data_IF_214194715917
#
_entry.id   IF_214194715917
#
_cell.length_a   1.000
_cell.length_b   1.000
_cell.length_c   1.000
_cell.angle_alpha   90.00
_cell.angle_beta   90.00
_cell.angle_gamma   90.00
#
_symmetry.space_group_name_H-M   'P 1'
#
loop_
_entity.id
_entity.type
_entity.pdbx_description
1 polymer ?
#
# COMPACT_ATOMS: atom_id res chain seq x y z
N UNK A 1 -34.99 34.78 27.47
CA UNK A 1 -33.69 34.30 27.87
C UNK A 1 -33.02 33.09 27.66
N UNK A 2 -32.05 32.64 26.97
CA UNK A 2 -31.48 31.18 26.45
C UNK A 2 -30.36 31.45 27.11
N UNK A 3 -30.25 30.39 27.74
CA UNK A 3 -28.85 29.86 28.83
C UNK A 3 -27.98 29.28 27.63
N UNK A 4 -26.82 30.05 27.67
CA UNK A 4 -25.40 29.30 27.33
C UNK A 4 -24.95 27.90 27.54
N UNK A 5 -24.49 27.33 27.26
CA UNK A 5 -24.28 25.72 27.78
C UNK A 5 -22.69 25.94 27.84
N UNK A 6 -22.03 25.85 29.85
CA UNK A 6 -20.95 25.94 30.49
C UNK A 6 -20.05 24.68 29.18
N UNK A 7 -19.27 25.12 28.69
CA UNK A 7 -18.31 24.28 28.72
C UNK A 7 -16.75 24.48 29.42
N UNK A 8 -17.16 23.11 30.11
CA UNK A 8 -16.39 22.81 31.15
C UNK A 8 -14.99 22.32 30.67
N UNK A 9 -14.36 23.31 30.51
CA UNK A 9 -12.44 22.79 30.39
C UNK A 9 -11.91 21.96 31.70
N UNK A 10 -11.74 20.60 31.73
CA UNK A 10 -10.95 20.37 32.78
C UNK A 10 -9.48 19.83 32.76
N UNK A 11 -9.15 21.53 33.72
CA UNK A 11 -7.11 21.14 33.45
C UNK A 11 -6.75 20.06 34.36
N UNK A 12 -6.05 19.33 33.62
CA UNK A 12 -5.17 18.22 33.96
C UNK A 12 -4.09 18.65 34.88
N UNK A 13 -3.98 18.22 36.80
CA UNK A 13 -2.72 18.67 37.22
C UNK A 13 -1.56 17.71 37.22
N UNK A 14 -0.38 17.75 36.24
CA UNK A 14 0.86 16.62 36.09
C UNK A 14 1.06 16.84 37.39
N UNK A 15 1.38 15.53 37.77
CA UNK A 15 2.03 14.83 38.50
C UNK A 15 2.86 13.55 38.24
N UNK A 16 4.10 13.34 38.36
CA UNK A 16 4.95 12.66 38.32
C UNK A 16 5.69 11.86 39.72
N UNK A 17 5.52 10.68 39.81
CA UNK A 17 6.05 10.21 41.02
C UNK A 17 5.49 9.44 42.10
N UNK A 18 5.09 8.43 41.85
CA UNK A 18 4.61 7.71 43.56
C UNK A 18 3.45 6.40 43.05
N UNK A 19 3.39 5.18 42.53
CA UNK A 19 2.71 4.07 42.68
C UNK A 19 1.77 3.66 42.06
N UNK A 20 0.82 4.99 41.76
CA UNK A 20 -0.42 4.70 40.85
C UNK A 20 -0.80 5.73 39.47
N UNK A 21 -0.42 4.79 38.31
CA UNK A 21 -1.01 5.50 36.61
C UNK A 21 -1.98 5.81 37.02
N UNK A 22 -2.60 6.95 36.19
CA UNK A 22 -3.89 7.62 36.25
C UNK A 22 -4.84 6.73 35.18
N UNK A 23 -6.01 6.08 35.90
CA UNK A 23 -6.99 5.12 34.84
C UNK A 23 -7.54 6.13 34.10
N UNK A 24 -7.19 5.65 32.71
CA UNK A 24 -8.42 6.34 31.49
C UNK A 24 -9.61 6.06 31.11
N UNK A 25 -11.02 6.81 31.22
CA UNK A 25 -12.15 6.46 31.27
C UNK A 25 -12.37 5.83 29.40
N UNK A 26 -13.10 4.58 29.11
CA UNK A 26 -13.18 4.84 27.90
C UNK A 26 -14.36 5.19 27.57
N UNK A 27 -14.18 5.81 25.88
CA UNK A 27 -15.16 6.41 25.03
C UNK A 27 -15.74 7.53 25.48
N UNK A 28 -14.22 8.32 26.20
CA UNK A 28 -14.53 9.57 26.89
C UNK A 28 -12.77 10.41 26.08
N UNK A 29 -12.51 11.74 25.74
CA UNK A 29 -11.67 12.36 25.25
C UNK A 29 -11.05 12.89 26.57
N UNK A 30 -9.70 12.85 26.59
CA UNK A 30 -9.08 13.43 26.84
C UNK A 30 -8.06 15.10 26.02
N UNK A 31 -8.09 15.87 25.99
CA UNK A 31 -7.59 17.17 25.48
C UNK A 31 -5.96 17.43 25.36
N UNK A 32 -5.56 18.06 24.96
CA UNK A 32 -4.02 18.80 25.11
C UNK A 32 -3.21 19.00 26.48
N UNK A 33 -3.35 17.26 26.70
CA UNK A 33 -2.10 16.98 27.77
C UNK A 33 -0.76 17.22 27.49
N UNK A 34 -0.15 18.17 28.36
CA UNK A 34 1.08 17.74 27.73
C UNK A 34 1.97 17.42 27.87
N UNK A 35 3.35 16.82 27.21
CA UNK A 35 4.24 15.80 27.39
C UNK A 35 5.59 16.90 26.96
N UNK A 36 6.63 16.82 27.64
CA UNK A 36 8.26 17.34 27.39
C UNK A 36 8.99 16.50 27.51
N UNK A 37 10.05 16.75 27.29
CA UNK A 37 11.22 16.08 26.50
C UNK A 37 11.71 14.47 27.89
N UNK A 38 11.32 14.99 29.16
CA UNK A 38 11.67 14.13 30.02
C UNK A 38 10.24 13.24 30.95
N UNK A 39 8.88 13.90 30.36
CA UNK A 39 8.22 13.46 31.01
C UNK A 39 7.44 12.27 29.92
N UNK A 40 6.89 11.14 30.70
CA UNK A 40 6.64 10.14 30.55
C UNK A 40 4.96 10.14 31.38
N UNK A 41 4.10 9.83 29.75
CA UNK A 41 2.37 9.63 30.14
C UNK A 41 2.41 8.13 30.18
N UNK A 42 1.92 8.06 31.73
CA UNK A 42 1.50 6.54 31.90
C UNK A 42 0.10 6.41 32.16
N UNK A 43 -1.01 5.67 31.50
CA UNK A 43 -2.15 5.64 31.79
C UNK A 43 -2.77 3.93 32.46
N UNK A 44 -3.07 3.76 33.21
CA UNK A 44 -3.95 2.61 33.48
C UNK A 44 -5.39 2.49 32.63
N UNK A 45 -5.45 1.05 31.67
CA UNK A 45 -6.56 0.54 31.09
C UNK A 45 -7.24 -0.58 32.36
N UNK A 46 -8.22 -0.51 32.03
CA UNK A 46 -8.68 -1.78 32.96
C UNK A 46 -9.47 -2.55 31.77
N UNK A 47 -8.89 -3.32 30.97
CA UNK A 47 -9.48 -4.19 30.13
C UNK A 47 -10.43 -5.80 30.56
N UNK A 48 -11.60 -5.94 30.01
CA UNK A 48 -12.59 -6.78 29.78
C UNK A 48 -11.78 -7.53 29.22
N UNK A 49 -12.21 -9.25 30.08
CA UNK A 49 -11.57 -10.22 29.20
C UNK A 49 -12.54 -10.17 27.50
N UNK A 50 -12.19 -10.49 26.50
CA UNK A 50 -12.48 -10.36 25.04
C UNK A 50 -12.84 -9.09 24.03
N UNK A 51 -12.81 -8.08 25.59
CA UNK A 51 -13.00 -6.76 25.06
C UNK A 51 -12.25 -5.94 23.86
N UNK A 52 -12.77 -5.28 22.85
CA UNK A 52 -12.51 -4.87 21.63
C UNK A 52 -12.28 -3.15 21.92
N UNK A 53 -10.59 -2.71 21.94
CA UNK A 53 -10.34 -1.64 21.41
C UNK A 53 -9.56 -0.87 20.64
N UNK A 54 -10.13 -0.08 20.69
CA UNK A 54 -9.65 1.32 19.81
C UNK A 54 -8.80 2.53 20.42
N UNK A 55 -7.33 2.39 20.19
CA UNK A 55 -6.29 3.54 21.50
C UNK A 55 -5.89 4.36 19.91
N UNK A 56 -6.47 5.94 20.17
CA UNK A 56 -6.24 6.73 19.53
C UNK A 56 -6.00 7.95 20.04
N UNK A 57 -4.59 8.13 19.59
CA UNK A 57 -3.37 9.07 19.96
C UNK A 57 -3.19 10.54 19.14
N UNK A 58 -3.91 11.75 18.97
CA UNK A 58 -3.60 12.91 18.26
C UNK A 58 -2.35 13.37 18.74
N UNK A 59 -1.35 13.64 18.26
CA UNK A 59 0.03 14.41 18.36
C UNK A 59 -0.29 15.90 17.84
N UNK A 60 0.21 16.80 18.81
CA UNK A 60 -0.09 18.10 18.78
C UNK A 60 1.37 18.91 18.31
N UNK A 61 2.57 18.65 17.65
CA UNK A 61 3.39 19.74 18.02
C UNK A 61 4.78 18.27 18.68
N UNK A 62 4.64 16.91 18.55
CA UNK A 62 5.51 16.17 18.96
C UNK A 62 5.39 14.84 18.84
N UNK A 63 6.14 14.38 18.53
CA UNK A 63 6.57 12.67 17.77
C UNK A 63 6.54 11.80 19.16
N UNK A 64 5.35 11.03 19.47
CA UNK A 64 5.62 10.11 19.91
C UNK A 64 5.37 8.52 19.51
N UNK A 65 5.75 7.73 20.65
CA UNK A 65 5.45 6.41 20.67
C UNK A 65 4.94 5.79 21.08
N UNK A 66 3.71 5.10 21.15
CA UNK A 66 2.26 3.80 21.71
C UNK A 66 3.16 2.82 22.56
N UNK A 67 3.15 3.03 23.48
CA UNK A 67 3.33 1.30 24.23
C UNK A 67 2.39 0.95 25.00
N UNK A 68 1.63 -0.37 23.96
CA UNK A 68 0.96 -1.18 25.64
C UNK A 68 1.53 -1.97 26.16
N UNK A 69 1.53 -2.31 27.41
CA UNK A 69 2.04 -3.07 28.09
C UNK A 69 1.11 -4.17 29.30
N UNK A 70 1.27 -5.01 29.78
CA UNK A 70 0.52 -5.74 30.82
C UNK A 70 0.57 -5.46 32.32
N UNK A 71 -0.25 -6.11 33.52
CA UNK A 71 0.15 -5.66 34.34
C UNK A 71 1.52 -5.62 35.22
N UNK A 72 2.93 -6.56 34.71
CA UNK A 72 3.97 -6.64 34.73
C UNK A 72 4.86 -6.06 34.07
N UNK A 73 4.35 -5.02 33.46
CA UNK A 73 5.15 -4.08 32.28
C UNK A 73 5.73 -4.81 31.76
N UNK A 74 4.77 -6.18 31.05
CA UNK A 74 5.62 -6.66 29.58
C UNK A 74 5.22 -5.95 28.57
N UNK A 75 5.64 -5.81 27.70
CA UNK A 75 5.51 -5.29 26.36
C UNK A 75 4.95 -6.14 25.69
N UNK A 76 3.08 -5.88 24.96
CA UNK A 76 2.45 -6.19 24.42
C UNK A 76 2.29 -5.89 22.57
N UNK A 77 2.68 -4.35 22.63
CA UNK A 77 2.45 -3.83 21.47
C UNK A 77 3.02 -2.17 21.56
N UNK A 78 3.85 -2.23 20.06
CA UNK A 78 4.36 -0.73 20.42
C UNK A 78 3.51 0.07 19.07
N UNK A 79 3.52 1.21 18.92
CA UNK A 79 2.88 1.91 17.45
C UNK A 79 3.57 3.65 17.70
N UNK A 80 4.25 3.60 16.47
CA UNK A 80 4.69 4.46 15.64
C UNK A 80 4.34 4.41 14.14
N UNK A 81 3.79 5.60 13.75
CA UNK A 81 3.14 5.82 12.52
C UNK A 81 3.95 6.92 11.62
N UNK A 82 3.67 6.91 10.77
CA UNK A 82 4.69 7.77 9.55
C UNK A 82 4.21 8.92 9.52
N UNK A 83 3.83 9.54 10.42
CA UNK A 83 2.58 10.81 10.99
C UNK A 83 3.56 12.24 11.28
N UNK A 84 4.63 12.21 11.81
CA UNK A 84 5.76 13.32 12.32
C UNK A 84 4.86 13.27 13.79
N UNK A 85 5.50 14.55 13.82
CA UNK A 85 5.46 15.71 15.33
C UNK A 85 3.53 15.67 15.04
N UNK A 86 2.76 15.49 14.09
CA UNK A 86 1.18 15.83 13.97
C UNK A 86 0.51 15.11 13.22
N UNK A 87 -0.47 14.40 14.07
CA UNK A 87 -1.34 13.22 13.36
C UNK A 87 -1.65 12.11 14.42
N UNK A 88 -1.95 11.27 14.17
CA UNK A 88 -2.50 10.52 15.05
C UNK A 88 -2.05 9.07 14.93
N UNK A 89 -1.91 8.46 15.95
CA UNK A 89 -1.46 7.49 16.87
C UNK A 89 -2.51 6.54 16.70
N UNK A 90 -2.57 5.37 16.23
CA UNK A 90 -4.00 4.45 16.47
C UNK A 90 -3.21 3.18 16.38
N UNK A 91 -4.04 1.99 17.11
CA UNK A 91 -3.78 0.50 17.01
C UNK A 91 -5.55 -0.19 17.84
N UNK A 92 -5.93 -0.91 16.62
CA UNK A 92 -7.05 -1.97 17.96
C UNK A 92 -6.42 -3.16 18.57
N UNK A 93 -7.18 -3.35 19.98
CA UNK A 93 -6.26 -3.93 21.05
C UNK A 93 -7.60 -5.37 21.21
N UNK A 94 -7.23 -6.28 21.10
CA UNK A 94 -8.64 -7.40 21.60
C UNK A 94 -7.82 -8.18 22.63
N UNK A 95 -8.61 -7.37 23.90
CA UNK A 95 -7.74 -8.14 25.32
C UNK A 95 -8.58 -10.07 25.39
N UNK A 96 -7.09 -10.43 25.75
CA UNK A 96 -8.03 -12.26 25.94
C UNK A 96 -7.97 -12.31 27.50
N UNK A 97 -7.51 -11.44 28.53
CA UNK A 97 -7.64 -11.48 30.11
C UNK A 97 -8.23 -10.67 30.74
N UNK A 98 -9.38 -10.36 31.49
CA UNK A 98 -9.73 -9.45 32.43
C UNK A 98 -8.47 -8.87 33.07
N UNK A 99 -7.89 -7.54 33.11
CA UNK A 99 -6.93 -6.86 33.97
C UNK A 99 -6.64 -5.57 33.72
N UNK A 100 -5.81 -4.99 34.28
CA UNK A 100 -5.01 -4.31 34.57
C UNK A 100 -3.84 -3.71 33.27
N UNK A 101 -3.89 -3.06 32.31
CA UNK A 101 -2.93 -2.92 31.65
C UNK A 101 -2.29 -1.40 31.25
N UNK A 102 -1.04 -0.93 30.76
CA UNK A 102 -0.72 0.32 30.90
C UNK A 102 -0.56 1.00 29.68
N UNK A 103 -0.95 1.90 28.99
CA UNK A 103 -0.81 2.78 27.60
C UNK A 103 0.16 3.70 27.93
N UNK A 104 1.49 3.71 27.87
CA UNK A 104 2.65 4.74 28.01
C UNK A 104 2.80 5.73 26.61
N UNK A 105 2.84 7.12 26.61
CA UNK A 105 3.05 7.69 25.43
C UNK A 105 4.22 8.34 25.86
N UNK A 106 5.10 8.27 25.08
CA UNK A 106 6.83 8.59 25.36
C UNK A 106 6.87 9.44 23.67
N UNK A 107 7.70 10.43 24.31
CA UNK A 107 8.29 11.37 22.89
C UNK A 107 9.35 10.38 22.28
N UNK A 108 9.25 9.98 21.50
CA UNK A 108 10.10 9.64 20.24
C UNK A 108 11.63 9.90 20.28
N UNK A 109 12.22 9.15 20.27
CA UNK A 109 13.86 9.81 20.83
C UNK A 109 14.54 10.01 19.49
N UNK A 110 14.54 11.13 18.57
CA UNK A 110 14.60 11.28 17.91
C UNK A 110 15.28 12.74 17.09
N UNK A 111 16.29 13.21 16.28
CA UNK A 111 16.63 14.16 15.51
C UNK A 111 15.56 15.11 15.23
N UNK A 112 15.21 16.39 15.78
CA UNK A 112 14.24 17.13 15.14
C UNK A 112 12.85 17.16 15.74
N UNK A 113 12.53 15.97 16.53
CA UNK A 113 11.30 15.44 17.27
C UNK A 113 11.39 17.18 18.50
N UNK A 114 10.14 17.75 18.70
CA UNK A 114 9.95 18.66 19.45
C UNK A 114 10.14 18.50 21.36
N UNK A 115 10.64 19.33 21.53
CA UNK A 115 11.03 19.15 23.40
C UNK A 115 9.93 19.11 23.93
N UNK A 116 8.81 19.90 23.58
CA UNK A 116 7.28 20.02 24.22
C UNK A 116 6.41 19.75 23.01
N UNK A 117 5.30 19.52 23.40
CA UNK A 117 3.66 19.48 22.75
C UNK A 117 2.99 18.81 23.47
N UNK A 118 1.59 18.72 22.92
CA UNK A 118 0.79 17.90 23.63
C UNK A 118 -0.12 16.64 22.71
N UNK A 119 -0.62 15.79 23.55
CA UNK A 119 -1.45 14.70 23.01
C UNK A 119 -2.74 14.71 23.19
N UNK A 120 -3.68 14.33 22.83
CA UNK A 120 -4.82 14.33 22.83
C UNK A 120 -5.73 12.66 22.98
N UNK A 121 -6.08 12.03 23.91
CA UNK A 121 -6.20 10.36 23.99
C UNK A 121 -7.74 10.15 23.67
N UNK A 122 -7.98 9.42 23.16
CA UNK A 122 -9.55 8.72 22.93
C UNK A 122 -9.12 7.28 23.12
N UNK A 123 -10.00 6.78 23.84
CA UNK A 123 -9.62 4.91 23.61
C UNK A 123 -11.45 4.79 23.74
N UNK A 124 -11.84 4.07 22.18
CA UNK A 124 -13.08 3.40 22.24
C UNK A 124 -12.99 2.11 23.15
N UNK A 125 -13.86 1.74 23.35
CA UNK A 125 -14.44 0.26 23.67
C UNK A 125 -15.79 0.05 22.58
N UNK A 126 -15.59 -0.97 22.04
CA UNK A 126 -16.52 -1.27 21.02
C UNK A 126 -17.24 -1.96 21.91
N UNK A 127 -18.87 -1.89 21.92
CA UNK A 127 -19.90 -2.53 21.95
C UNK A 127 -20.02 -4.19 21.08
N UNK A 128 -20.71 -4.96 21.84
CA UNK A 128 -20.33 -6.26 21.27
C UNK A 128 -21.84 -6.26 19.76
N UNK A 129 -22.59 -5.08 19.71
CA UNK A 129 -23.20 -4.96 18.79
C UNK A 129 -22.65 -4.46 17.68
N UNK A 130 -21.53 -3.40 18.21
CA UNK A 130 -20.85 -2.37 16.88
C UNK A 130 -19.36 -3.57 16.51
N UNK A 131 -19.34 -4.47 16.99
CA UNK A 131 -17.98 -4.98 17.03
C UNK A 131 -18.92 -5.94 15.51
N UNK A 132 -20.05 -6.43 15.99
CA UNK A 132 -20.90 -8.14 14.80
C UNK A 132 -21.37 -6.78 13.50
N UNK A 133 -21.63 -5.55 14.01
CA UNK A 133 -22.48 -5.40 12.48
C UNK A 133 -20.96 -4.66 11.63
N UNK A 134 -19.88 -4.43 12.29
CA UNK A 134 -18.20 -4.32 11.13
C UNK A 134 -18.18 -5.46 10.66
N UNK A 135 -17.96 -6.59 11.43
CA UNK A 135 -17.91 -8.00 10.89
C UNK A 135 -18.73 -8.43 9.85
N UNK A 136 -20.02 -8.22 10.28
CA UNK A 136 -21.39 -8.47 9.21
C UNK A 136 -21.30 -7.98 8.19
N UNK A 137 -20.72 -6.47 7.95
CA UNK A 137 -20.26 -5.67 6.99
C UNK A 137 -19.50 -5.64 6.27
N UNK A 138 -18.33 -6.62 6.19
CA UNK A 138 -17.02 -6.51 5.49
C UNK A 138 -16.73 -8.30 5.70
N UNK A 139 -17.43 -8.95 6.00
CA UNK A 139 -17.40 -10.42 5.84
C UNK A 139 -17.61 -11.23 4.64
N UNK A 140 -18.95 -10.56 3.81
CA UNK A 140 -19.40 -11.15 2.32
C UNK A 140 -18.04 -10.87 1.82
N UNK A 141 -17.66 -9.90 1.95
CA UNK A 141 -16.41 -8.90 0.94
C UNK A 141 -15.38 -9.88 1.06
N UNK A 142 -14.73 -10.29 2.24
CA UNK A 142 -13.88 -11.10 2.94
C UNK A 142 -13.81 -12.31 1.93
N UNK A 143 -14.66 -12.76 1.88
CA UNK A 143 -15.14 -14.44 1.77
C UNK A 143 -15.26 -14.43 -0.26
N UNK A 144 -14.70 -12.86 -0.93
CA UNK A 144 -14.32 -12.76 -2.14
C UNK A 144 -13.30 -12.97 -2.83
N UNK A 145 -12.62 -13.96 -3.67
CA UNK A 145 -11.50 -13.53 -4.40
C UNK A 145 -11.37 -12.56 -4.77
N UNK A 146 -12.16 -11.35 -5.00
CA UNK A 146 -12.28 -10.71 -5.42
C UNK A 146 -12.48 -9.29 -4.53
N UNK A 147 -11.96 -8.20 -4.22
CA UNK A 147 -12.42 -7.06 -3.18
C UNK A 147 -12.42 -5.94 -3.88
N UNK A 148 -13.73 -5.38 -4.05
CA UNK A 148 -13.55 -4.00 -4.20
C UNK A 148 -14.49 -3.08 -3.07
N UNK A 149 -15.16 -3.53 -1.84
CA UNK A 149 -15.88 -3.00 -1.04
C UNK A 149 -15.10 -1.38 -0.99
N UNK A 150 -13.94 -1.35 -0.58
CA UNK A 150 -13.01 -0.45 -0.22
C UNK A 150 -12.80 0.83 -0.92
N UNK A 151 -13.32 0.73 -2.61
CA UNK A 151 -14.20 1.96 -3.16
C UNK A 151 -15.23 2.75 -3.02
N UNK A 152 -16.30 1.65 -2.71
CA UNK A 152 -17.17 2.27 -1.77
C UNK A 152 -16.84 3.60 -0.28
N UNK A 153 -16.06 2.20 0.31
CA UNK A 153 -15.73 3.23 1.79
C UNK A 153 -14.94 4.56 1.42
N UNK A 154 -13.79 4.19 0.63
CA UNK A 154 -12.98 5.44 0.06
C UNK A 154 -13.64 6.57 -0.45
N UNK A 155 -14.75 6.73 -1.26
CA UNK A 155 -15.59 7.33 -2.07
C UNK A 155 -16.54 8.22 -0.99
N UNK A 156 -17.41 6.90 0.31
CA UNK A 156 -17.72 8.25 0.93
C UNK A 156 -17.12 9.00 1.58
N UNK A 157 -15.77 8.37 1.88
CA UNK A 157 -15.14 9.46 3.16
C UNK A 157 -14.80 10.59 2.09
N UNK A 158 -14.38 10.70 1.15
CA UNK A 158 -14.42 11.53 0.51
C UNK A 158 -15.56 12.54 -0.14
N UNK A 159 -16.36 11.97 0.13
CA UNK A 159 -17.45 12.93 -0.15
C UNK A 159 -17.85 13.54 0.97
N UNK A 160 -17.71 13.17 1.98
CA UNK A 160 -17.85 14.10 3.71
C UNK A 160 -16.60 14.82 3.94
N UNK A 161 -15.42 14.70 3.30
CA UNK A 161 -14.54 15.83 3.36
C UNK A 161 -15.02 17.30 2.94
N UNK A 162 -15.80 17.43 2.32
CA UNK A 162 -16.48 18.58 2.02
C UNK A 162 -17.22 19.13 2.91
N UNK A 163 -17.77 18.27 4.59
CA UNK A 163 -18.28 18.81 5.54
C UNK A 163 -17.60 19.22 6.43
N UNK A 164 -16.25 19.00 6.31
CA UNK A 164 -15.14 18.95 7.59
C UNK A 164 -14.60 20.24 7.57
N UNK A 165 -14.44 20.89 8.63
CA UNK A 165 -14.31 22.31 9.21
C UNK A 165 -12.78 22.41 9.72
N UNK A 166 -12.20 21.28 10.15
CA UNK A 166 -10.79 21.23 10.69
C UNK A 166 -10.06 19.95 10.16
N UNK A 167 -8.30 20.05 9.65
CA UNK A 167 -7.98 19.35 9.15
C UNK A 167 -8.31 17.62 10.21
N UNK A 168 -8.43 17.95 11.67
CA UNK A 168 -8.39 17.07 12.65
C UNK A 168 -10.05 16.29 11.78
N UNK A 169 -10.76 17.16 11.40
CA UNK A 169 -12.24 16.99 11.05
C UNK A 169 -11.75 15.64 10.05
N UNK A 170 -11.40 16.31 8.78
CA UNK A 170 -10.79 15.89 7.53
C UNK A 170 -10.27 14.25 7.65
N UNK A 171 -9.39 14.33 8.21
CA UNK A 171 -8.24 12.51 9.03
C UNK A 171 -9.18 11.71 10.09
N UNK A 172 -9.86 12.61 10.32
CA UNK A 172 -11.13 11.56 11.24
C UNK A 172 -12.09 11.22 10.76
N UNK A 173 -12.63 11.62 9.52
CA UNK A 173 -13.45 11.55 8.29
C UNK A 173 -12.91 10.14 7.76
N UNK A 174 -11.45 9.96 7.61
CA UNK A 174 -10.91 9.36 6.18
C UNK A 174 -10.49 8.25 7.37
N UNK A 175 -10.03 8.14 8.61
CA UNK A 175 -9.57 7.02 9.13
C UNK A 175 -11.02 6.38 9.48
N UNK A 176 -12.30 7.19 9.92
CA UNK A 176 -13.31 6.43 10.34
C UNK A 176 -14.29 5.75 9.50
N UNK A 177 -14.44 6.62 8.07
CA UNK A 177 -15.21 6.20 6.74
C UNK A 177 -14.11 5.09 5.60
N UNK A 178 -12.85 5.20 5.82
CA UNK A 178 -12.26 4.45 5.33
C UNK A 178 -11.57 3.46 5.92
N UNK A 179 -10.41 3.66 6.56
CA UNK A 179 -9.32 2.91 7.19
C UNK A 179 -10.04 1.79 8.02
N UNK A 180 -10.61 2.13 9.21
CA UNK A 180 -11.73 1.57 10.04
C UNK A 180 -12.29 0.35 9.62
N UNK A 181 -12.72 0.45 8.13
CA UNK A 181 -13.60 -0.13 8.01
C UNK A 181 -12.96 -1.19 7.03
N UNK A 182 -11.85 -0.92 6.12
CA UNK A 182 -10.76 -1.78 5.46
C UNK A 182 -11.04 -3.19 5.82
N UNK A 183 -10.96 -4.14 4.63
CA UNK A 183 -11.70 -5.04 4.29
C UNK A 183 -10.17 -6.11 4.36
N UNK A 184 -9.70 -7.60 4.50
CA UNK A 184 -8.56 -7.70 4.56
C UNK A 184 -7.67 -7.41 3.86
N UNK A 185 -8.02 -7.28 2.54
CA UNK A 185 -7.36 -6.63 1.84
C UNK A 185 -6.68 -5.49 1.64
N UNK A 186 -7.11 -4.48 2.03
CA UNK A 186 -7.04 -3.17 2.33
C UNK A 186 -6.10 -3.14 3.31
N UNK A 187 -6.18 -3.79 4.56
CA UNK A 187 -5.61 -4.17 6.04
C UNK A 187 -4.10 -4.44 5.09
N UNK A 188 -3.82 -5.49 4.34
CA UNK A 188 -2.67 -5.45 3.67
C UNK A 188 -2.12 -4.58 3.20
N UNK A 189 -2.74 -3.89 2.35
CA UNK A 189 -2.71 -2.86 1.64
C UNK A 189 -1.30 -1.49 2.54
N UNK A 190 -2.84 -1.44 3.90
CA UNK A 190 -1.87 -0.50 5.12
C UNK A 190 -0.57 -0.86 5.24
N UNK A 191 -0.86 -2.22 5.40
CA UNK A 191 0.68 -2.84 5.97
C UNK A 191 1.73 -2.16 4.90
N UNK A 192 1.40 -2.83 4.09
CA UNK A 192 2.78 -3.04 2.64
C UNK A 192 3.06 -1.15 2.00
N UNK A 193 2.00 -0.02 2.18
CA UNK A 193 2.10 1.12 1.80
C UNK A 193 2.36 1.87 2.61
N UNK A 194 2.23 1.72 3.85
CA UNK A 194 2.34 2.74 5.07
C UNK A 194 0.83 3.76 5.02
N UNK A 195 -0.19 3.42 4.66
CA UNK A 195 -1.01 4.31 4.57
C UNK A 195 -2.03 5.21 5.91
N UNK A 196 -2.06 6.00 5.76
CA UNK A 196 -2.68 6.83 7.10
C UNK A 196 -3.68 7.92 6.46
N UNK A 197 -4.54 8.33 7.79
CA UNK A 197 -5.80 9.28 6.95
C UNK A 197 -4.70 10.95 6.66
N UNK A 198 -4.02 11.09 7.91
CA UNK A 198 -2.99 12.40 6.95
C UNK A 198 -2.78 12.57 5.68
N UNK A 199 -2.03 11.15 5.54
CA UNK A 199 -1.51 10.89 3.88
C UNK A 199 -2.41 11.04 3.07
N UNK A 200 -3.60 10.60 3.09
CA UNK A 200 -5.12 10.79 2.34
C UNK A 200 -5.64 12.16 2.26
N UNK A 201 -5.61 13.11 3.09
CA UNK A 201 -6.06 14.46 3.31
C UNK A 201 -5.11 14.63 2.67
N UNK A 202 -3.83 14.34 2.75
CA UNK A 202 -2.89 15.32 2.47
C UNK A 202 -2.60 15.51 0.51
N UNK A 203 -2.86 14.18 0.23
CA UNK A 203 -2.76 13.52 -1.15
C UNK A 203 -4.37 14.16 -1.82
N UNK A 204 -5.40 13.88 -1.32
CA UNK A 204 -6.66 14.42 -2.22
C UNK A 204 -6.58 16.14 -1.61
N UNK A 205 -6.13 16.76 -1.13
CA UNK A 205 -6.32 18.04 -1.45
C UNK A 205 -5.02 18.38 -1.97
N UNK A 206 -4.34 17.75 -2.57
CA UNK A 206 -2.87 18.08 -3.86
C UNK A 206 -3.69 17.97 -5.14
N UNK A 207 -4.23 16.63 -5.41
CA UNK A 207 -4.91 16.17 -6.62
C UNK A 207 -6.56 16.12 -6.89
N UNK A 208 -7.29 17.07 -6.08
CA UNK A 208 -8.45 16.89 -6.04
C UNK A 208 -9.35 17.00 -7.47
N UNK A 209 -8.76 17.43 -8.49
CA UNK A 209 -9.52 16.79 -9.87
C UNK A 209 -9.00 15.55 -10.46
N UNK A 210 -7.98 14.99 -10.14
CA UNK A 210 -7.64 14.00 -10.61
C UNK A 210 -8.68 12.79 -9.68
N UNK A 211 -8.88 13.06 -8.75
CA UNK A 211 -9.21 12.08 -7.85
C UNK A 211 -10.99 12.31 -8.38
N UNK A 212 -11.74 13.29 -8.13
CA UNK A 212 -12.89 13.66 -8.48
C UNK A 212 -13.26 13.14 -10.50
N UNK A 213 -11.98 13.07 -11.65
CA UNK A 213 -12.37 12.80 -12.47
C UNK A 213 -11.99 10.87 -12.95
N UNK A 214 -10.89 10.33 -12.09
CA UNK A 214 -10.86 8.99 -11.98
C UNK A 214 -12.24 7.97 -11.03
N UNK A 215 -12.95 8.79 -10.71
CA UNK A 215 -14.49 8.17 -9.71
C UNK A 215 -14.74 7.25 -10.79
N UNK A 216 -15.44 7.60 -11.94
CA UNK A 216 -15.93 7.14 -12.76
C UNK A 216 -15.67 5.56 -12.95
N UNK A 217 -14.04 5.81 -13.61
CA UNK A 217 -13.20 4.11 -13.52
C UNK A 217 -13.04 3.85 -12.57
N UNK A 218 -12.68 3.92 -11.14
CA UNK A 218 -12.88 3.18 -10.31
C UNK A 218 -14.24 2.19 -9.70
N UNK A 219 -14.96 3.27 -10.22
CA UNK A 219 -16.56 2.08 -9.75
C UNK A 219 -16.40 1.08 -11.01
N UNK A 220 -16.05 1.13 -12.45
CA UNK A 220 -16.05 -0.09 -13.30
C UNK A 220 -15.06 -0.96 -13.00
N UNK A 221 -14.20 -0.80 -11.96
CA UNK A 221 -13.04 -1.82 -11.07
C UNK A 221 -13.83 -3.09 -10.45
N UNK A 222 -15.26 -2.72 -10.26
CA UNK A 222 -16.32 -3.17 -9.10
C UNK A 222 -17.07 -4.60 -10.16
N UNK A 223 -16.67 -4.51 -11.45
CA UNK A 223 -16.87 -5.32 -12.78
C UNK A 223 -16.19 -6.61 -13.06
N UNK A 224 -15.24 -6.18 -12.11
CA UNK A 224 -13.71 -6.57 -12.79
C UNK A 224 -13.48 -8.61 -12.55
N UNK A 225 -14.23 -8.59 -10.92
CA UNK A 225 -14.58 -10.24 -10.87
C UNK A 225 -14.44 -11.08 -12.22
N UNK A 226 -15.15 -11.37 -13.04
CA UNK A 226 -15.45 -12.22 -13.74
C UNK A 226 -14.37 -12.26 -14.53
N UNK A 227 -13.77 -10.97 -14.80
CA UNK A 227 -12.49 -10.67 -15.78
C UNK A 227 -10.82 -11.35 -15.04
N UNK A 228 -10.98 -11.38 -13.67
CA UNK A 228 -9.72 -11.83 -12.91
C UNK A 228 -9.89 -13.19 -12.73
N UNK A 229 -11.14 -13.88 -12.72
CA UNK A 229 -11.31 -15.18 -13.10
C UNK A 229 -10.96 -16.33 -14.14
N UNK A 230 -11.00 -15.18 -15.18
CA UNK A 230 -10.32 -15.24 -16.57
C UNK A 230 -8.78 -15.42 -16.49
N UNK A 231 -8.35 -14.48 -15.89
CA UNK A 231 -6.75 -14.51 -16.08
C UNK A 231 -6.34 -15.65 -14.89
N UNK A 232 -6.56 -15.97 -14.19
CA UNK A 232 -6.51 -17.46 -12.91
C UNK A 232 -6.39 -18.20 -13.50
N UNK A 233 -7.84 -18.31 -14.43
CA UNK A 233 -8.01 -19.60 -15.53
C UNK A 233 -7.02 -19.98 -16.45
N UNK A 234 -6.37 -18.58 -17.32
CA UNK A 234 -5.34 -18.47 -18.20
C UNK A 234 -3.92 -19.18 -17.40
N UNK A 235 -3.80 -18.39 -16.23
CA UNK A 235 -2.74 -18.67 -15.62
C UNK A 235 -2.45 -19.97 -15.20
N UNK A 236 -3.31 -20.71 -14.76
CA UNK A 236 -3.40 -22.30 -14.35
C UNK A 236 -3.51 -23.10 -15.67
N UNK A 237 -3.60 -22.50 -16.62
CA UNK A 237 -3.34 -23.39 -17.88
C UNK A 237 -1.84 -23.48 -18.53
N UNK A 238 -1.79 -22.08 -18.42
CA UNK A 238 -0.19 -21.71 -18.45
C UNK A 238 1.85 -21.94 -17.90
N UNK A 239 0.88 -22.36 -16.20
CA UNK A 239 1.88 -22.64 -15.17
C UNK A 239 1.15 -23.54 -14.29
N UNK A 240 1.18 -24.74 -14.47
CA UNK A 240 0.39 -25.93 -14.01
C UNK A 240 0.77 -25.69 -11.92
N UNK A 241 1.64 -24.52 -12.04
CA UNK A 241 2.27 -24.90 -10.28
C UNK A 241 1.19 -23.36 -9.83
N UNK A 242 0.54 -22.87 -10.45
CA UNK A 242 -0.06 -21.79 -9.79
C UNK A 242 -0.88 -22.03 -8.79
N UNK A 243 -0.55 -20.50 -7.76
CA UNK A 243 -1.56 -20.75 -6.29
C UNK A 243 -2.22 -19.19 -6.70
N UNK A 244 -3.25 -18.83 -6.90
CA UNK A 244 -4.30 -17.63 -6.73
C UNK A 244 -4.12 -17.22 -5.07
N UNK A 245 -3.48 -16.01 -5.38
CA UNK A 245 -3.96 -14.87 -4.21
C UNK A 245 -5.26 -14.31 -4.42
N UNK A 246 -5.69 -13.83 -3.24
CA UNK A 246 -7.11 -13.07 -3.20
C UNK A 246 -6.36 -11.66 -4.05
N UNK A 247 -7.77 -11.00 -4.87
CA UNK A 247 -7.55 -9.57 -5.34
C UNK A 247 -7.97 -8.58 -4.78
N UNK A 248 -7.06 -7.68 -4.10
CA UNK A 248 -7.96 -6.18 -3.41
C UNK A 248 -7.53 -5.24 -4.49
N UNK A 249 -9.03 -4.80 -5.15
CA UNK A 249 -8.82 -3.28 -5.41
C UNK A 249 -9.17 -1.85 -4.71
N UNK A 250 -8.80 -1.35 -4.46
CA UNK A 250 -9.04 -0.37 -3.04
C UNK A 250 -8.16 1.12 -3.54
N UNK A 251 -8.33 2.06 -3.21
CA UNK A 251 -7.68 3.76 -3.55
C UNK A 251 -6.99 3.71 -2.97
N UNK A 252 -5.68 4.28 -3.05
CA UNK A 252 -4.44 4.39 -2.55
C UNK A 252 -3.78 5.83 -3.09
N UNK A 253 -3.01 6.02 -2.52
CA UNK A 253 -2.07 7.43 -2.76
C UNK A 253 -1.37 7.72 -3.83
N UNK A 254 -1.89 7.68 -5.19
CA UNK A 254 -1.41 7.90 -6.40
C UNK A 254 -0.20 7.39 -6.41
N UNK A 255 0.68 6.17 -6.30
CA UNK A 255 1.69 6.21 -5.75
C UNK A 255 1.96 4.46 -6.46
N UNK A 256 0.93 3.53 -6.66
CA UNK A 256 0.52 2.31 -6.48
C UNK A 256 0.01 1.73 -8.07
N UNK A 257 0.17 1.10 -8.99
CA UNK A 257 -0.19 0.44 -10.24
C UNK A 257 -1.04 -0.73 -9.37
N UNK A 258 0.15 -1.79 -8.90
CA UNK A 258 0.04 -2.95 -8.17
C UNK A 258 0.55 -3.11 -7.26
N UNK A 259 1.09 -3.90 -6.44
CA UNK A 259 1.54 -4.44 -5.54
C UNK A 259 1.56 -5.92 -5.20
N UNK A 260 2.11 -6.74 -4.27
CA UNK A 260 1.74 -7.84 -3.73
C UNK A 260 1.56 -8.06 -2.22
N UNK A 261 0.94 -8.62 -1.24
CA UNK A 261 1.42 -9.60 0.21
C UNK A 261 1.73 -11.19 0.35
N UNK A 262 1.52 -11.76 1.25
CA UNK A 262 1.27 -13.06 1.64
C UNK A 262 0.23 -13.88 0.94
N UNK A 263 -0.85 -12.84 1.02
CA UNK A 263 -1.87 -13.68 0.84
C UNK A 263 -2.98 -12.48 -0.54
N UNK A 264 -2.27 -11.60 -0.75
CA UNK A 264 -3.36 -10.42 -1.45
C UNK A 264 -2.20 -9.92 -3.24
N UNK A 265 -3.02 -9.88 -4.05
CA UNK A 265 -2.72 -8.77 -4.89
C UNK A 265 -3.25 -7.65 -4.97
N UNK A 266 -2.54 -6.35 -4.20
CA UNK A 266 -3.14 -5.45 -4.19
C UNK A 266 -3.17 -4.30 -5.27
N UNK A 267 -4.01 -4.08 -5.89
CA UNK A 267 -4.45 -2.77 -6.82
C UNK A 267 -4.62 -1.45 -6.26
N UNK A 268 -3.76 -0.47 -6.72
CA UNK A 268 -4.18 0.98 -5.96
C UNK A 268 -5.35 0.78 -7.77
N UNK A 269 -6.45 1.24 -7.41
CA UNK A 269 -7.42 1.32 -8.63
C UNK A 269 -7.18 2.34 -9.00
N UNK A 270 -7.13 3.86 -8.70
CA UNK A 270 -7.02 5.18 -8.64
C UNK A 270 -5.78 5.41 -10.31
N UNK A 271 -4.96 4.59 -9.59
CA UNK A 271 -3.29 3.95 -10.97
C UNK A 271 -3.84 3.13 -12.14
N UNK A 272 -4.43 2.37 -12.02
CA UNK A 272 -4.83 0.61 -12.63
C UNK A 272 -5.86 1.26 -13.66
N UNK A 273 -6.88 1.96 -13.05
CA UNK A 273 -8.19 2.15 -13.57
C UNK A 273 -7.99 3.78 -14.58
N UNK A 274 -6.63 4.14 -14.68
CA UNK A 274 -6.72 5.69 -15.34
C UNK A 274 -6.57 5.48 -16.64
N UNK A 275 -7.08 6.39 -17.32
CA UNK A 275 -7.77 6.44 -18.77
C UNK A 275 -7.07 8.15 -19.73
N UNK A 276 -7.36 8.43 -20.83
CA UNK A 276 -6.87 9.19 -21.28
C UNK A 276 -7.82 10.64 -20.91
N UNK A 277 -9.11 9.44 -20.34
CA UNK A 277 -10.46 10.56 -19.87
C UNK A 277 -10.16 11.64 -18.50
N UNK A 278 -9.07 11.21 -17.41
CA UNK A 278 -8.61 11.70 -16.62
C UNK A 278 -7.72 12.98 -16.22
N UNK A 279 -8.19 13.87 -15.55
CA UNK A 279 -7.64 15.15 -15.24
C UNK A 279 -6.34 15.18 -14.44
N UNK A 280 -5.13 15.02 -15.53
CA UNK A 280 -3.71 15.14 -15.06
C UNK A 280 -3.39 16.54 -15.01
N UNK A 281 -3.88 17.83 -14.99
CA UNK A 281 -3.59 19.23 -15.08
C UNK A 281 -2.65 19.40 -13.70
N UNK A 282 -3.43 18.85 -12.37
CA UNK A 282 -2.58 18.72 -11.67
C UNK A 282 -0.81 18.55 -11.28
N UNK A 283 -0.59 16.94 -12.11
CA UNK A 283 0.84 16.78 -12.21
C UNK A 283 2.00 17.12 -13.32
N UNK A 284 1.59 18.38 -13.38
CA UNK A 284 2.59 18.47 -14.63
C UNK A 284 2.89 18.05 -16.41
N UNK A 285 4.04 18.32 -16.60
CA UNK A 285 4.75 17.27 -17.94
C UNK A 285 5.59 16.41 -17.13
N UNK A 286 5.31 15.69 -15.84
CA UNK A 286 5.95 14.31 -15.16
C UNK A 286 5.77 13.29 -16.75
N UNK A 287 6.77 12.27 -16.31
CA UNK A 287 6.94 10.55 -16.96
C UNK A 287 5.29 10.09 -16.61
N UNK A 288 4.97 10.16 -15.11
CA UNK A 288 3.94 9.58 -14.10
C UNK A 288 2.96 10.37 -14.68
N UNK A 289 2.40 11.20 -15.03
CA UNK A 289 0.99 11.96 -16.05
C UNK A 289 0.91 10.98 -17.46
N UNK A 290 2.30 10.81 -18.21
CA UNK A 290 1.42 9.94 -18.98
C UNK A 290 1.27 8.79 -19.19
N UNK A 291 1.39 8.28 -17.99
CA UNK A 291 0.98 6.49 -17.45
C UNK A 291 -0.20 6.62 -16.85
N UNK A 292 -0.99 7.76 -16.22
CA UNK A 292 -2.36 7.91 -15.92
C UNK A 292 -2.98 8.34 -17.41
N UNK A 293 -2.29 9.07 -18.53
CA UNK A 293 -3.09 9.24 -20.07
C UNK A 293 -3.41 8.09 -20.44
N UNK A 294 -2.85 6.66 -20.15
CA UNK A 294 -2.67 5.93 -21.39
C UNK A 294 -3.93 5.17 -21.74
N UNK A 295 -4.07 4.45 -23.09
CA UNK A 295 -4.80 4.22 -23.92
C UNK A 295 -5.36 3.10 -23.02
N UNK A 296 -6.24 2.31 -23.55
CA UNK A 296 -7.49 1.14 -23.58
C UNK A 296 -8.03 1.40 -22.29
N UNK A 297 -9.28 0.22 -22.49
CA UNK A 297 -10.35 -0.30 -21.52
C UNK A 297 -9.98 -0.46 -20.53
N UNK A 298 -10.60 -0.29 -19.55
CA UNK A 298 -10.14 0.15 -18.02
C UNK A 298 -10.47 -1.84 -17.29
N UNK A 299 -11.22 -2.23 -17.76
CA UNK A 299 -11.02 -3.83 -17.54
C UNK A 299 -9.64 -4.91 -18.14
N UNK A 300 -9.62 -4.55 -19.54
CA UNK A 300 -8.11 -5.12 -19.61
C UNK A 300 -6.79 -4.49 -19.03
N UNK A 301 -6.72 -3.03 -18.59
CA UNK A 301 -5.89 -2.55 -17.90
C UNK A 301 -5.85 -3.36 -16.57
N UNK A 302 -6.80 -3.20 -16.30
CA UNK A 302 -6.95 -4.13 -14.99
C UNK A 302 -6.51 -5.64 -15.14
N UNK A 303 -7.18 -5.94 -16.17
CA UNK A 303 -6.33 -8.08 -16.38
C UNK A 303 -5.04 -7.36 -16.55
N UNK A 304 -4.47 -6.92 -17.03
CA UNK A 304 -3.06 -6.59 -17.28
C UNK A 304 -2.12 -6.66 -16.28
N UNK A 305 -2.84 -5.50 -15.36
CA UNK A 305 -2.45 -5.61 -14.17
C UNK A 305 -2.10 -6.51 -13.14
N UNK A 306 -3.44 -7.27 -12.63
CA UNK A 306 -3.40 -8.71 -11.51
C UNK A 306 -2.54 -9.48 -12.53
N UNK A 307 -2.55 -9.56 -13.76
CA UNK A 307 -1.60 -11.10 -14.29
C UNK A 307 -0.05 -10.46 -14.06
N UNK A 308 -0.17 -9.33 -14.40
CA UNK A 308 1.54 -8.87 -13.83
C UNK A 308 2.19 -9.04 -12.54
N UNK A 309 1.04 -8.74 -11.40
CA UNK A 309 1.40 -8.69 -10.38
C UNK A 309 0.95 -10.82 -9.78
N UNK A 310 0.31 -11.19 -10.83
CA UNK A 310 0.15 -12.61 -10.07
C UNK A 310 1.60 -13.38 -10.16
N UNK A 311 2.20 -13.02 -11.39
CA UNK A 311 3.48 -13.19 -11.38
C UNK A 311 4.37 -12.90 -10.21
N UNK A 312 4.64 -12.23 -9.71
CA UNK A 312 5.60 -11.92 -8.18
C UNK A 312 4.87 -12.97 -7.67
N UNK A 313 3.77 -13.01 -6.97
CA UNK A 313 3.54 -13.73 -6.02
C UNK A 313 3.85 -15.24 -6.37
N UNK A 314 4.36 -15.67 -7.59
CA UNK A 314 4.51 -17.14 -8.55
C UNK A 314 5.61 -16.86 -8.16
N UNK A 315 6.72 -15.69 -8.22
CA UNK A 315 8.34 -15.97 -8.21
C UNK A 315 8.98 -16.42 -6.80
N UNK A 316 10.26 -17.56 -7.49
CA UNK A 316 10.45 -18.10 -6.12
C UNK A 316 11.72 -17.24 -5.10
N UNK A 317 11.77 -17.99 -3.86
CA UNK A 317 12.70 -17.86 -3.43
C UNK A 317 13.15 -19.08 -2.32
N UNK A 318 14.05 -19.50 -2.28
CA UNK A 318 15.82 -18.60 -2.27
C UNK A 318 16.17 -19.17 -3.55
N UNK A 319 17.24 -17.79 -4.09
CA UNK A 319 18.13 -17.98 -5.25
C UNK A 319 19.01 -19.13 -5.05
N UNK A 320 19.80 -19.06 -6.49
CA UNK A 320 20.57 -20.73 -6.37
C UNK A 320 22.12 -19.73 -5.49
N UNK A 321 22.47 -21.10 -4.48
CA UNK A 321 23.61 -20.22 -3.72
C UNK A 321 24.71 -20.09 -4.92
N UNK A 322 25.25 -20.69 -5.64
CA UNK A 322 26.04 -20.82 -6.62
C UNK A 322 25.96 -19.56 -8.01
N UNK A 323 24.85 -18.81 -7.75
CA UNK A 323 24.83 -18.20 -8.77
C UNK A 323 25.39 -16.84 -8.69
N UNK A 324 25.62 -15.81 -9.81
CA UNK A 324 26.55 -14.46 -9.15
C UNK A 324 25.35 -13.60 -9.24
N UNK A 325 25.23 -13.14 -7.81
CA UNK A 325 23.69 -12.14 -8.32
C UNK A 325 24.81 -10.71 -8.45
N UNK A 326 23.69 -10.17 -10.02
CA UNK A 326 23.81 -8.89 -10.09
C UNK A 326 22.65 -7.92 -10.02
N UNK A 327 22.32 -6.76 -9.12
CA UNK A 327 21.18 -6.67 -8.73
C UNK A 327 20.25 -6.00 -9.81
N UNK A 328 20.68 -5.18 -10.12
CA UNK A 328 20.12 -4.61 -11.56
C UNK A 328 19.35 -5.86 -13.04
N UNK A 329 20.12 -6.58 -13.09
CA UNK A 329 19.74 -7.75 -13.98
C UNK A 329 18.89 -8.35 -13.30
N UNK A 330 19.04 -8.81 -12.46
CA UNK A 330 17.84 -9.64 -11.33
C UNK A 330 16.64 -8.78 -11.60
N UNK A 331 16.50 -7.36 -11.13
CA UNK A 331 15.67 -6.35 -11.42
C UNK A 331 14.93 -6.27 -12.11
N UNK A 332 15.08 -6.24 -13.29
CA UNK A 332 15.21 -5.84 -14.77
C UNK A 332 14.35 -7.23 -15.16
N UNK A 333 15.23 -8.55 -14.98
CA UNK A 333 14.43 -9.48 -15.45
C UNK A 333 13.13 -9.94 -14.48
N UNK A 334 12.93 -9.78 -12.94
CA UNK A 334 11.73 -9.67 -12.36
C UNK A 334 11.11 -8.88 -12.94
N UNK A 335 10.49 -7.90 -12.92
CA UNK A 335 9.84 -6.87 -13.57
C UNK A 335 9.35 -7.15 -15.25
N UNK A 336 10.50 -7.34 -15.99
CA UNK A 336 9.77 -7.75 -17.20
C UNK A 336 9.48 -8.99 -17.51
N UNK A 337 9.80 -10.06 -16.59
CA UNK A 337 9.02 -11.71 -16.91
C UNK A 337 7.54 -11.33 -16.55
N UNK A 338 7.37 -10.86 -15.74
CA UNK A 338 6.16 -10.37 -14.79
C UNK A 338 5.09 -9.77 -16.13
N UNK A 339 5.54 -8.64 -17.13
CA UNK A 339 5.14 -8.20 -18.00
C UNK A 339 5.02 -9.08 -19.12
N UNK A 340 5.60 -10.11 -19.33
CA UNK A 340 5.62 -10.85 -20.58
C UNK A 340 4.62 -11.96 -20.06
N UNK A 341 5.12 -12.05 -19.15
CA UNK A 341 3.92 -13.81 -18.51
C UNK A 341 2.59 -13.28 -18.23
N UNK A 342 2.62 -12.08 -17.57
CA UNK A 342 1.47 -10.81 -17.79
C UNK A 342 0.74 -10.65 -19.00
N UNK A 343 1.15 -10.77 -20.22
CA UNK A 343 0.65 -10.50 -21.57
C UNK A 343 0.13 -11.71 -22.09
N UNK A 344 1.07 -13.04 -21.66
CA UNK A 344 0.65 -14.15 -22.53
C UNK A 344 -0.54 -14.24 -21.08
N UNK A 345 -1.17 -14.13 -20.35
CA UNK A 345 -2.31 -14.46 -19.68
C UNK A 345 -3.34 -13.53 -19.88
N UNK A 346 -3.23 -12.30 -19.94
CA UNK A 346 -4.30 -11.36 -20.10
C UNK A 346 -4.37 -10.85 -21.51
N UNK A 347 -3.41 -11.38 -22.52
CA UNK A 347 -3.65 -11.01 -24.03
C UNK A 347 -3.25 -9.49 -24.18
N UNK A 348 -2.76 -8.87 -23.78
CA UNK A 348 -2.02 -7.64 -23.81
C UNK A 348 -0.87 -7.25 -22.91
N UNK A 349 -0.82 -5.73 -23.43
CA UNK A 349 0.31 -5.19 -22.46
C UNK A 349 0.35 -4.19 -21.97
N UNK A 350 0.85 -4.60 -20.73
CA UNK A 350 0.91 -3.20 -19.43
C UNK A 350 1.65 -1.48 -19.59
N UNK A 351 2.92 -1.85 -20.38
CA UNK A 351 3.76 -0.99 -20.78
C UNK A 351 4.10 -0.41 -21.89
N UNK A 352 2.96 0.06 -22.27
CA UNK A 352 2.97 0.23 -24.15
C UNK A 352 4.13 1.83 -23.90
N UNK A 353 4.08 2.07 -23.10
CA UNK A 353 5.02 3.49 -23.84
C UNK A 353 6.31 2.75 -23.59
N UNK A 354 7.41 2.28 -22.64
CA UNK A 354 7.77 1.82 -22.52
C UNK A 354 8.56 1.16 -23.53
N UNK A 355 7.78 0.09 -23.91
CA UNK A 355 7.61 -1.29 -24.88
C UNK A 355 7.64 -0.43 -26.48
N UNK A 356 6.59 0.67 -26.81
CA UNK A 356 6.98 1.19 -28.38
C UNK A 356 8.29 1.70 -28.56
N UNK A 357 8.99 2.66 -27.47
CA UNK A 357 9.80 3.03 -27.52
C UNK A 357 11.46 2.24 -27.69
N UNK A 358 11.33 1.05 -26.57
CA UNK A 358 11.86 0.01 -26.07
C UNK A 358 12.34 -0.81 -28.01
N UNK A 359 11.22 -1.19 -28.82
CA UNK A 359 11.34 -1.66 -30.54
C UNK A 359 12.09 -0.53 -31.22
N UNK A 360 12.22 0.60 -30.72
CA UNK A 360 12.65 1.81 -31.38
C UNK A 360 14.56 1.86 -31.65
N UNK A 361 14.91 1.76 -30.23
CA UNK A 361 15.93 1.85 -29.28
C UNK A 361 16.73 0.11 -28.84
N UNK A 362 16.05 -0.67 -28.98
CA UNK A 362 16.58 -1.80 -28.11
C UNK A 362 17.66 -2.22 -28.12
N UNK A 363 19.10 -1.86 -29.61
CA UNK A 363 20.20 -2.00 -29.67
C UNK A 363 21.17 -1.22 -28.22
N UNK A 364 20.65 0.11 -28.40
CA UNK A 364 21.43 1.19 -27.60
C UNK A 364 20.81 1.23 -26.08
N UNK A 365 19.62 0.69 -25.92
CA UNK A 365 19.03 0.44 -24.62
C UNK A 365 19.75 -0.67 -23.84
N UNK A 366 20.47 -1.79 -24.54
CA UNK A 366 21.05 -3.06 -24.41
C UNK A 366 22.25 -2.71 -24.11
N UNK A 367 23.38 -2.01 -24.81
CA UNK A 367 24.59 -1.72 -24.58
C UNK A 367 24.71 -0.72 -23.57
N UNK A 368 23.68 0.03 -22.92
CA UNK A 368 23.65 0.74 -21.78
C UNK A 368 23.32 -0.14 -20.55
N UNK A 369 22.53 -0.68 -20.43
CA UNK A 369 22.11 -1.74 -19.49
C UNK A 369 23.28 -2.87 -19.14
N UNK A 370 23.87 -3.17 -20.13
CA UNK A 370 24.76 -4.25 -19.96
C UNK A 370 26.30 -3.97 -19.04
N UNK A 371 26.55 -2.15 -19.54
CA UNK A 371 27.70 -1.44 -18.55
C UNK A 371 27.21 -1.69 -17.33
N UNK A 372 26.12 -2.09 -16.65
CA UNK A 372 25.35 -1.61 -15.09
C UNK A 372 25.03 -2.37 -14.63
N UNK A 373 25.09 -3.90 -15.59
CA UNK A 373 23.97 -5.19 -15.01
C UNK A 373 24.11 -5.63 -13.27
N UNK A 374 25.24 -5.37 -13.33
CA UNK A 374 25.17 -5.93 -11.69
C UNK A 374 25.75 -4.10 -10.50
N UNK A 375 25.50 -3.53 -11.08
CA UNK A 375 24.74 -2.05 -10.08
C UNK A 375 23.66 -2.19 -8.79
N UNK A 376 24.31 -1.74 -7.90
CA UNK A 376 23.21 -1.52 -6.67
C UNK A 376 22.13 -1.02 -6.93
N UNK A 377 22.33 0.14 -7.56
CA UNK A 377 21.24 1.17 -7.79
C UNK A 377 20.35 0.64 -9.58
N UNK A 378 19.03 0.77 -8.83
CA UNK A 378 18.11 0.43 -10.17
C UNK A 378 17.43 1.83 -10.94
N UNK A 379 17.64 2.73 -10.38
CA UNK A 379 17.29 4.68 -10.97
C UNK A 379 17.53 4.74 -12.15
N UNK A 380 18.07 4.46 -12.75
CA UNK A 380 18.18 4.71 -13.79
C UNK A 380 17.62 4.01 -15.09
N UNK A 381 16.93 2.87 -14.40
CA UNK A 381 15.85 1.55 -15.65
C UNK A 381 14.79 1.65 -15.03
N UNK A 382 14.57 1.61 -13.79
CA UNK A 382 13.20 1.15 -12.94
C UNK A 382 12.39 2.01 -12.28
N UNK A 383 11.51 2.51 -12.15
CA UNK A 383 10.82 3.22 -11.07
C UNK A 383 11.13 4.95 -10.95
N UNK A 384 11.38 4.98 -12.01
CA UNK A 384 12.29 6.22 -12.39
C UNK A 384 11.15 7.37 -13.23
N UNK A 385 10.02 7.38 -12.58
CA UNK A 385 9.18 8.72 -13.32
C UNK A 385 9.62 9.89 -13.02
N UNK A 386 10.11 10.07 -11.54
CA UNK A 386 10.39 11.44 -11.13
C UNK A 386 11.53 12.05 -11.71
N UNK A 387 12.76 11.30 -11.85
CA UNK A 387 13.80 11.55 -13.08
C UNK A 387 14.04 11.70 -14.23
N UNK A 388 13.64 10.48 -14.75
CA UNK A 388 13.62 10.54 -16.51
C UNK A 388 12.89 11.35 -17.03
N UNK A 389 13.60 12.35 -17.72
CA UNK A 389 13.07 13.49 -18.43
C UNK A 389 13.10 13.27 -20.09
N UNK A 390 14.25 12.35 -20.74
CA UNK A 390 14.39 12.47 -22.21
C UNK A 390 14.07 11.27 -22.90
N UNK A 391 13.49 10.32 -22.20
CA UNK A 391 13.21 9.32 -22.85
C UNK A 391 11.88 8.82 -21.60
N UNK A 392 10.99 7.93 -22.01
CA UNK A 392 10.12 7.52 -21.26
C UNK A 392 10.76 6.56 -19.44
N UNK A 393 9.78 6.18 -18.33
CA UNK A 393 10.78 5.87 -17.34
C UNK A 393 10.09 4.13 -17.65
N UNK A 394 10.83 3.46 -16.84
CA UNK A 394 10.86 2.10 -16.36
C UNK A 394 11.38 0.97 -17.83
N UNK A 395 12.41 1.86 -18.82
CA UNK A 395 13.01 0.89 -19.76
C UNK A 395 13.38 -0.31 -18.91
N UNK A 396 13.69 -1.03 -17.98
CA UNK A 396 14.34 -1.76 -17.29
C UNK A 396 12.66 -3.57 -17.70
N UNK A 397 11.94 -2.81 -17.66
CA UNK A 397 10.84 -3.63 -17.91
C UNK A 397 10.81 -4.70 -18.97
N UNK A 398 11.00 -3.41 -20.60
CA UNK A 398 10.77 -3.51 -21.68
C UNK A 398 12.22 -4.37 -22.21
N UNK A 399 13.06 -4.74 -21.34
CA UNK A 399 14.69 -5.18 -21.81
C UNK A 399 14.31 -6.83 -20.96
N UNK A 400 13.77 -6.52 -19.94
CA UNK A 400 13.67 -8.17 -19.06
C UNK A 400 12.66 -8.41 -19.80
N UNK A 401 11.75 -7.43 -20.38
CA UNK A 401 10.32 -8.23 -21.38
C UNK A 401 11.24 -9.51 -22.37
N UNK A 402 12.03 -8.86 -23.37
CA UNK A 402 12.57 -8.49 -24.14
C UNK A 402 13.60 -9.93 -24.10
N UNK A 403 14.33 -10.58 -22.78
CA UNK A 403 14.50 -11.43 -22.50
C UNK A 403 13.90 -12.75 -22.21
N UNK A 404 12.84 -12.94 -21.45
CA UNK A 404 11.99 -13.82 -21.34
C UNK A 404 11.42 -14.02 -22.95
N UNK A 405 11.27 -12.92 -23.52
CA UNK A 405 10.18 -13.51 -24.93
C UNK A 405 11.31 -14.67 -25.89
N UNK A 406 12.81 -14.14 -25.95
CA UNK A 406 13.85 -14.79 -26.95
C UNK A 406 14.09 -16.04 -25.98
N UNK A 407 14.14 -15.59 -24.53
CA UNK A 407 13.77 -17.61 -24.11
C UNK A 407 12.98 -18.13 -24.30
N UNK A 408 11.59 -17.63 -24.44
CA UNK A 408 10.41 -18.88 -24.63
C UNK A 408 10.36 -18.68 -26.04
N UNK A 409 10.69 -17.65 -26.91
CA UNK A 409 10.64 -18.16 -28.08
C UNK A 409 11.63 -19.63 -28.67
N UNK A 410 12.83 -19.29 -28.24
CA UNK A 410 13.88 -20.43 -28.25
C UNK A 410 13.58 -21.91 -27.80
N UNK A 411 12.40 -22.17 -26.92
CA UNK A 411 12.34 -23.36 -26.18
C UNK A 411 11.50 -23.97 -27.12
N UNK A 412 11.53 -25.12 -26.89
CA UNK A 412 10.73 -26.57 -27.51
C UNK A 412 9.82 -26.59 -26.70
N UNK A 413 9.73 -26.89 -25.51
CA UNK A 413 8.54 -26.56 -24.43
C UNK A 413 8.08 -25.11 -24.05
N UNK A 414 7.22 -24.84 -24.42
CA UNK A 414 6.55 -23.62 -23.92
C UNK A 414 6.15 -23.86 -22.23
N UNK A 415 5.37 -24.78 -22.10
CA UNK A 415 5.55 -24.70 -20.77
C UNK A 415 5.91 -25.04 -19.96
N UNK A 416 7.20 -25.54 -19.97
CA UNK A 416 8.71 -25.79 -19.69
C UNK A 416 9.18 -24.41 -19.03
N UNK A 417 9.11 -23.59 -20.52
CA UNK A 417 9.82 -22.27 -20.76
C UNK A 417 9.08 -21.23 -19.80
N UNK A 418 7.93 -20.91 -19.41
CA UNK A 418 7.18 -20.46 -18.39
C UNK A 418 6.98 -20.72 -16.74
N UNK A 419 7.48 -22.29 -16.79
CA UNK A 419 7.85 -22.50 -15.12
C UNK A 419 9.51 -21.58 -15.26
N UNK A 420 10.38 -22.16 -16.07
CA UNK A 420 11.74 -21.27 -15.79
C UNK A 420 11.76 -20.29 -15.78
N UNK A 421 11.15 -19.27 -16.63
CA UNK A 421 11.17 -17.97 -16.74
C UNK A 421 10.24 -17.50 -15.01
N UNK A 422 9.03 -18.16 -14.66
CA UNK A 422 8.48 -17.62 -13.07
C UNK A 422 9.40 -17.95 -12.34
N UNK A 423 10.02 -19.04 -11.92
CA UNK A 423 11.15 -19.88 -11.08
C UNK A 423 12.58 -19.40 -11.09
N UNK A 424 12.97 -18.02 -11.85
CA UNK A 424 14.15 -17.82 -12.48
C UNK A 424 14.97 -17.63 -11.34
N UNK A 425 15.85 -18.49 -11.04
CA UNK A 425 16.82 -18.08 -9.60
C UNK A 425 18.18 -18.10 -10.00
N UNK A 426 18.70 -17.76 -11.35
CA UNK A 426 19.95 -17.57 -11.77
C UNK A 426 19.81 -16.64 -13.32
N UNK A 427 19.89 -15.01 -12.80
CA UNK A 427 19.62 -14.23 -13.91
C UNK A 427 20.80 -14.29 -14.96
N UNK A 428 22.20 -14.40 -14.77
CA UNK A 428 23.33 -14.45 -15.76
C UNK A 428 23.05 -15.62 -16.88
N UNK A 429 22.63 -16.99 -15.76
CA UNK A 429 22.35 -18.10 -16.40
C UNK A 429 21.56 -18.45 -17.51
N UNK A 430 20.79 -17.61 -16.70
CA UNK A 430 19.02 -17.22 -17.56
C UNK A 430 19.51 -16.52 -18.84
N UNK A 431 20.01 -15.57 -19.01
CA UNK A 431 20.54 -14.37 -19.68
C UNK A 431 21.17 -15.03 -20.76
N UNK A 432 22.13 -15.67 -20.60
CA UNK A 432 22.86 -17.04 -21.45
C UNK A 432 21.60 -17.50 -22.54
N UNK A 433 21.46 -18.66 -21.15
CA UNK A 433 20.30 -19.40 -21.97
C UNK A 433 19.23 -18.95 -23.35
N UNK A 434 18.61 -17.39 -22.74
CA UNK A 434 17.96 -17.11 -23.74
C UNK A 434 18.62 -16.16 -24.76
N UNK A 435 19.71 -16.36 -25.44
CA UNK A 435 20.25 -15.93 -26.28
C UNK A 435 20.12 -14.98 -26.43
N UNK A 436 19.26 -13.62 -25.90
CA UNK A 436 18.92 -11.94 -25.95
C UNK A 436 20.31 -11.78 -26.51
N UNK A 437 21.42 -11.81 -26.16
CA UNK A 437 22.59 -11.08 -26.21
C UNK A 437 23.41 -11.56 -27.49
N UNK A 438 22.53 -13.21 -28.05
CA UNK A 438 23.52 -13.33 -29.74
C UNK A 438 22.37 -12.52 -30.39
N UNK A 439 21.34 -12.38 -30.23
CA UNK A 439 20.42 -11.98 -31.36
C UNK A 439 21.10 -10.78 -31.91
N UNK A 440 20.70 -10.46 -33.34
CA UNK A 440 20.63 -8.74 -33.77
C UNK A 440 19.46 -8.09 -33.41
N UNK A 441 19.84 -6.79 -32.64
CA UNK A 441 19.22 -6.09 -32.21
C UNK A 441 18.64 -5.23 -33.17
N UNK A 442 17.65 -4.53 -33.40
CA UNK A 442 16.88 -3.56 -34.05
C UNK A 442 17.56 -2.06 -34.03
#
# INVERSE_FOLDING_TARGET
MKKLPTFFILLLPILSFGQNAQEIDFNKTYHQIKLGKKANLKYALLFEKNGVYKISVWQHGIDVVLKLTDSSNTPILEKDSPNGSNGLETFNYTSHEKGRFYLSIDRLDENGNPEEGKVSIFIKKYSKSEIEEIKTSIEPENAKNVQTLDIDHFWEAFDNLKKCKTHNDSVATVQTLYLDRATNGLLDFIQVRGFTAEKFVRQIAHYPKFYASVRGNTIEAKKAGPAIEEVFKNFSQLYPNFKPFKVCFAIGLINTGGTTSNQFVLIGTEVSASTKGVDVSEFGNSAFSKVLVSEGGILQKLKNMVAHECVHTQQTIPYDKNAVFCGLLYSVMTEGFCDFIGELVAGDQINNVAFEYGEKHEKDLWIELKSELCNERNENWLYNYFTSKERPADLGYYIGYKIAQEYYKNASDKGKAVTEIIEMNNPLKFLELSRYEQKPKG
#
